data_IF_561366318795
#
_entry.id   IF_561366318795
#
_cell.length_a   1.000
_cell.length_b   1.000
_cell.length_c   1.000
_cell.angle_alpha   90.00
_cell.angle_beta   90.00
_cell.angle_gamma   90.00
#
_symmetry.space_group_name_H-M   'P 1'
#
loop_
_entity.id
_entity.type
_entity.pdbx_description
1 polymer ?
#
# COMPACT_ATOMS: atom_id res chain seq x y z
N UNK A 1 0.03 -12.71 9.47
CA UNK A 1 -0.24 -11.57 8.76
C UNK A 1 0.28 -12.53 7.57
N UNK A 2 -0.12 -12.48 6.30
CA UNK A 2 0.75 -12.38 4.84
C UNK A 2 1.38 -11.23 4.91
N UNK A 3 2.90 -11.44 4.35
CA UNK A 3 3.55 -10.36 4.37
C UNK A 3 4.11 -10.38 2.68
N UNK A 4 4.11 -8.94 2.78
CA UNK A 4 4.72 -8.67 0.98
C UNK A 4 5.91 -7.74 1.01
N UNK A 5 6.46 -7.24 -0.03
CA UNK A 5 8.03 -6.76 -0.37
C UNK A 5 7.42 -5.07 0.87
N UNK A 6 6.56 -4.15 1.09
CA UNK A 6 6.18 -3.11 1.47
C UNK A 6 7.47 -2.04 0.70
N UNK A 7 7.19 -1.89 -0.64
CA UNK A 7 7.69 -0.82 -1.30
C UNK A 7 7.84 0.62 -1.02
N UNK A 8 7.14 1.05 -0.51
CA UNK A 8 7.27 2.38 0.25
C UNK A 8 7.95 2.30 1.52
N UNK A 9 7.75 1.42 2.34
CA UNK A 9 8.96 1.33 3.68
C UNK A 9 10.39 1.28 3.27
N UNK A 10 10.46 0.34 1.80
CA UNK A 10 11.92 0.08 1.60
C UNK A 10 12.32 1.40 0.76
N UNK A 11 11.92 2.10 0.10
CA UNK A 11 12.08 2.88 -0.40
C UNK A 11 12.62 4.53 0.48
N UNK A 12 11.60 3.97 1.73
CA UNK A 12 12.44 5.66 2.82
C UNK A 12 13.36 5.17 2.96
N UNK A 13 13.47 4.13 3.64
CA UNK A 13 14.97 3.11 3.96
C UNK A 13 16.33 3.45 3.00
N UNK A 14 16.04 3.58 1.80
CA UNK A 14 16.91 3.57 0.72
C UNK A 14 17.29 4.95 0.61
N UNK A 15 16.32 6.35 0.35
CA UNK A 15 16.29 7.44 0.87
C UNK A 15 17.08 8.40 1.81
N UNK A 16 17.34 7.10 2.72
CA UNK A 16 18.02 7.65 4.17
C UNK A 16 19.24 6.61 4.59
N UNK A 17 19.58 6.32 3.27
CA UNK A 17 20.98 5.51 3.34
C UNK A 17 21.10 4.18 3.71
N UNK A 18 19.99 3.60 3.93
CA UNK A 18 19.87 2.32 4.13
C UNK A 18 20.20 1.13 3.50
N UNK A 19 21.02 0.89 2.85
CA UNK A 19 21.91 0.11 1.49
C UNK A 19 22.28 -1.16 2.41
N UNK A 20 21.89 -1.90 3.47
CA UNK A 20 22.14 -3.21 3.65
C UNK A 20 21.41 -3.35 4.72
N UNK A 21 21.14 -5.28 4.67
CA UNK A 21 20.46 -5.83 5.80
C UNK A 21 20.01 -5.16 7.36
N UNK A 22 21.75 -4.16 7.54
CA UNK A 22 21.34 -4.20 8.91
C UNK A 22 20.69 -3.23 9.34
N UNK A 23 19.59 -2.10 8.18
CA UNK A 23 18.57 -1.54 8.12
C UNK A 23 17.44 -2.00 8.57
N UNK A 24 17.35 -3.49 8.72
CA UNK A 24 16.02 -3.94 9.39
C UNK A 24 16.39 -4.33 11.13
N UNK A 25 17.52 -3.76 11.51
CA UNK A 25 17.59 -3.79 13.50
C UNK A 25 17.13 -2.67 13.74
N UNK A 26 16.68 -2.23 12.80
CA UNK A 26 15.89 -0.94 13.68
C UNK A 26 14.30 -1.53 14.30
N UNK A 27 14.00 -2.80 13.61
CA UNK A 27 12.73 -3.62 13.70
C UNK A 27 12.99 -3.98 15.01
N UNK A 28 14.25 -4.70 15.38
CA UNK A 28 14.98 -5.22 16.53
C UNK A 28 14.71 -4.38 17.83
N UNK A 29 15.45 -2.77 17.76
CA UNK A 29 15.05 -1.73 18.34
C UNK A 29 13.68 -1.11 18.50
N UNK A 30 13.00 -1.28 17.72
CA UNK A 30 11.03 -0.47 18.15
C UNK A 30 10.49 -2.04 18.30
N UNK A 31 10.85 -3.18 18.96
CA UNK A 31 10.33 -4.31 19.14
C UNK A 31 10.54 -4.48 20.65
N UNK A 32 12.09 -4.08 21.17
CA UNK A 32 12.55 -3.97 22.95
C UNK A 32 11.85 -2.45 23.18
N UNK A 33 12.19 -1.18 22.45
CA UNK A 33 11.27 -0.61 23.06
C UNK A 33 9.81 0.12 22.87
N UNK A 34 8.99 -1.48 21.76
CA UNK A 34 7.60 -0.68 21.46
C UNK A 34 6.83 -0.55 22.40
N UNK A 35 6.32 -1.50 23.71
CA UNK A 35 6.09 -1.08 25.01
C UNK A 35 5.67 0.43 25.30
N UNK A 36 7.12 0.76 25.82
CA UNK A 36 6.79 2.46 25.34
C UNK A 36 6.82 3.21 24.92
N UNK A 37 6.85 3.00 23.43
CA UNK A 37 6.34 4.08 22.12
C UNK A 37 5.05 3.80 22.11
N UNK A 38 4.08 2.52 22.22
CA UNK A 38 2.94 2.60 22.01
C UNK A 38 1.94 3.45 22.79
N UNK A 39 2.60 3.76 24.35
CA UNK A 39 2.25 4.66 24.86
C UNK A 39 2.03 6.22 24.55
N UNK A 40 3.30 6.39 24.35
CA UNK A 40 3.13 7.87 23.55
C UNK A 40 2.50 7.83 21.75
N UNK A 41 2.47 6.78 20.95
CA UNK A 41 2.14 6.55 19.52
C UNK A 41 0.52 6.48 19.75
N UNK A 42 0.03 6.37 21.20
CA UNK A 42 -1.43 6.43 21.51
C UNK A 42 -2.33 7.72 21.54
N UNK A 43 -1.46 8.19 22.19
CA UNK A 43 -1.31 9.72 22.60
C UNK A 43 -1.26 10.93 21.39
N UNK A 44 -0.59 10.35 20.09
CA UNK A 44 -0.04 10.63 18.99
C UNK A 44 -0.87 10.84 18.13
N UNK A 45 -2.11 10.67 18.17
CA UNK A 45 -3.40 10.55 17.03
C UNK A 45 -3.61 9.51 15.91
N UNK A 46 -5.04 9.04 16.72
CA UNK A 46 -5.74 8.36 15.06
C UNK A 46 -5.60 9.51 14.10
N UNK A 47 -6.01 10.59 14.25
CA UNK A 47 -6.23 11.40 12.94
C UNK A 47 -4.78 11.98 12.34
N UNK A 48 -3.49 11.72 13.06
CA UNK A 48 -2.25 11.36 12.33
C UNK A 48 -2.11 9.88 11.39
N UNK A 49 -2.30 9.06 11.36
CA UNK A 49 -2.66 7.91 11.23
C UNK A 49 -3.92 7.75 9.93
N UNK A 50 -4.55 8.70 10.37
CA UNK A 50 -6.16 8.73 9.26
C UNK A 50 -5.27 9.31 8.06
N UNK A 51 -4.38 10.67 8.15
CA UNK A 51 -4.08 11.90 7.34
C UNK A 51 -2.91 10.79 6.41
N UNK A 52 -2.14 10.13 7.01
CA UNK A 52 -0.98 9.17 6.62
C UNK A 52 -1.55 8.13 5.39
N UNK A 53 -2.84 7.54 6.03
CA UNK A 53 -3.44 6.13 4.99
C UNK A 53 -4.15 7.03 3.99
N UNK A 54 -4.58 8.38 4.21
CA UNK A 54 -5.06 8.90 2.79
C UNK A 54 -4.26 9.27 2.17
N UNK A 55 -3.21 9.80 2.30
CA UNK A 55 -2.11 10.26 1.61
C UNK A 55 -1.64 9.13 0.92
N UNK A 56 -1.13 7.96 1.59
CA UNK A 56 -0.81 6.67 0.91
C UNK A 56 -1.96 6.05 -0.41
N UNK A 57 -3.19 6.19 -0.07
CA UNK A 57 -4.04 6.09 -0.94
C UNK A 57 -4.28 6.95 -2.51
N UNK A 58 -3.73 8.28 -2.25
CA UNK A 58 -3.92 9.21 -3.30
C UNK A 58 -2.62 8.98 -4.46
N UNK A 59 -1.35 8.82 -3.21
CA UNK A 59 -0.53 8.24 -4.09
C UNK A 59 -0.36 6.93 -5.09
N UNK A 60 -1.10 5.70 -4.61
CA UNK A 60 -1.39 4.30 -5.05
C UNK A 60 -2.58 4.69 -6.23
N UNK A 61 -3.61 6.05 -5.86
CA UNK A 61 -4.39 5.93 -7.25
C UNK A 61 -4.11 6.86 -8.18
N UNK A 62 -3.01 8.01 -7.40
CA UNK A 62 -1.91 8.51 -9.07
C UNK A 62 -0.92 7.65 -9.63
N UNK A 63 -0.90 6.77 -9.44
CA UNK A 63 -0.23 5.28 -10.12
C UNK A 63 -1.36 5.23 -11.65
N UNK A 64 -2.44 4.77 -11.20
CA UNK A 64 -3.26 5.10 -12.34
C UNK A 64 -3.36 5.79 -13.29
N UNK A 65 -2.67 6.93 -13.05
CA UNK A 65 -2.64 7.74 -14.28
C UNK A 65 -1.38 7.72 -15.21
N UNK A 66 -0.55 7.28 -14.40
CA UNK A 66 1.14 6.61 -15.34
C UNK A 66 0.99 5.74 -16.21
N UNK A 67 -0.31 5.04 -16.39
CA UNK A 67 -0.76 3.83 -17.15
C UNK A 67 -0.96 4.61 -18.54
N UNK A 68 0.24 3.19 -19.73
CA UNK A 68 0.27 3.65 -20.83
C UNK A 68 -0.78 3.75 -21.81
N UNK A 69 -2.20 2.95 -20.99
CA UNK A 69 -3.58 3.21 -22.23
C UNK A 69 -3.81 3.44 -20.94
N UNK A 70 -5.39 4.47 -21.71
CA UNK A 70 -7.09 4.74 -20.59
C UNK A 70 -7.53 3.69 -20.14
N UNK A 71 -7.51 2.09 -21.15
CA UNK A 71 -8.10 1.34 -20.65
C UNK A 71 -7.55 0.52 -19.37
N UNK A 72 -6.46 0.28 -19.33
CA UNK A 72 -5.54 -0.22 -18.28
C UNK A 72 -5.81 0.63 -17.04
N UNK A 73 -5.89 1.90 -16.58
CA UNK A 73 -6.45 2.64 -15.84
C UNK A 73 -7.59 2.46 -15.94
N UNK A 74 -8.37 2.58 -16.78
CA UNK A 74 -10.05 1.61 -16.21
C UNK A 74 -10.01 0.56 -15.55
N UNK A 75 -9.45 -0.83 -15.80
CA UNK A 75 -9.39 -1.75 -14.98
C UNK A 75 -8.97 -1.84 -13.69
N UNK A 76 -7.69 -0.96 -13.44
CA UNK A 76 -7.08 -0.80 -11.96
C UNK A 76 -8.17 -0.25 -11.34
N UNK A 77 -9.17 1.11 -11.93
CA UNK A 77 -9.85 1.53 -11.12
C UNK A 77 -10.75 0.77 -10.29
N UNK A 78 -11.38 -0.13 -11.80
CA UNK A 78 -12.28 -1.14 -11.56
C UNK A 78 -12.19 -2.02 -10.17
N UNK A 79 -10.76 -2.63 -10.08
CA UNK A 79 -10.68 -3.43 -9.34
C UNK A 79 -10.37 -2.57 -7.84
N UNK A 80 -9.86 -1.28 -7.40
CA UNK A 80 -9.97 -0.50 -6.42
C UNK A 80 -11.57 -0.39 -5.94
N UNK A 81 -12.43 0.03 -7.01
CA UNK A 81 -13.79 -0.14 -6.81
C UNK A 81 -14.80 -1.31 -6.46
N UNK A 82 -14.49 -2.21 -6.92
CA UNK A 82 -14.78 -3.63 -6.31
C UNK A 82 -14.36 -4.13 -5.14
N UNK A 83 -12.71 -3.25 -4.93
CA UNK A 83 -12.41 -4.02 -3.49
C UNK A 83 -12.80 -3.19 -2.35
N UNK A 84 -13.09 -1.84 -2.80
CA UNK A 84 -13.77 -1.03 -1.44
C UNK A 84 -15.29 -1.61 -1.00
N UNK A 85 -16.15 -1.76 -2.34
CA UNK A 85 -17.25 -2.42 -2.10
C UNK A 85 -17.82 -3.67 -1.92
N UNK A 86 -16.85 -4.59 -1.97
CA UNK A 86 -16.58 -6.20 -1.80
C UNK A 86 -15.91 -6.36 -0.53
N UNK A 87 -15.38 -5.38 -0.10
CA UNK A 87 -14.48 -5.34 1.68
C UNK A 87 -13.47 -6.44 1.02
N UNK A 88 -13.40 -7.20 0.47
CA UNK A 88 -12.56 -7.85 -0.15
C UNK A 88 -11.30 -7.60 -1.46
N UNK A 89 -10.51 -7.81 -1.29
CA UNK A 89 -9.16 -7.24 -2.07
C UNK A 89 -8.75 -8.74 -2.96
N UNK A 90 -9.64 -10.15 -2.51
CA UNK A 90 -9.69 -10.75 -3.71
C UNK A 90 -10.81 -10.68 -4.49
N UNK A 91 -11.96 -10.16 -4.25
CA UNK A 91 -13.11 -9.83 -5.16
C UNK A 91 -12.49 -8.65 -6.46
N UNK A 92 -11.40 -8.00 -5.90
CA UNK A 92 -11.19 -6.98 -7.38
C UNK A 92 -10.15 -7.48 -7.68
N UNK A 93 -9.23 -8.60 -7.45
CA UNK A 93 -8.16 -9.24 -8.20
C UNK A 93 -8.61 -9.85 -8.97
N UNK A 94 -9.86 -10.25 -8.75
CA UNK A 94 -10.37 -11.58 -9.77
C UNK A 94 -11.42 -11.04 -10.61
N UNK A 95 -12.07 -9.45 -9.99
CA UNK A 95 -12.71 -8.72 -11.42
C UNK A 95 -11.42 -8.22 -11.96
N UNK A 96 -10.29 -7.82 -11.72
CA UNK A 96 -9.55 -7.10 -12.53
C UNK A 96 -9.05 -7.86 -13.49
N UNK A 97 -8.91 -9.04 -13.18
CA UNK A 97 -8.80 -10.44 -14.19
C UNK A 97 -9.41 -10.51 -15.32
N UNK A 98 -11.01 -10.31 -14.93
CA UNK A 98 -11.92 -10.42 -16.07
C UNK A 98 -12.08 -9.65 -17.03
N UNK A 99 -11.68 -8.42 -16.07
CA UNK A 99 -11.65 -6.97 -17.00
C UNK A 99 -10.67 -6.89 -18.13
N UNK A 100 -9.34 -7.52 -18.01
CA UNK A 100 -8.30 -7.51 -18.67
C UNK A 100 -8.40 -8.32 -19.69
N UNK A 101 -8.69 -10.00 -19.15
CA UNK A 101 -8.84 -10.90 -20.27
C UNK A 101 -10.04 -10.50 -21.23
N UNK A 102 -11.29 -9.79 -21.14
CA UNK A 102 -12.20 -9.13 -21.72
C UNK A 102 -11.69 -8.40 -22.80
N UNK A 103 -10.58 -7.36 -22.61
CA UNK A 103 -10.20 -6.73 -23.38
C UNK A 103 -9.69 -7.25 -24.29
N UNK A 104 -8.65 -8.98 -24.36
CA UNK A 104 -7.48 -9.30 -25.28
C UNK A 104 -8.70 -10.07 -26.32
N UNK A 105 -9.86 -10.60 -26.21
CA UNK A 105 -10.57 -11.11 -26.82
C UNK A 105 -11.27 -10.16 -27.98
N UNK A 106 -11.51 -8.94 -27.42
CA UNK A 106 -12.43 -7.92 -28.50
C UNK A 106 -11.32 -6.86 -29.43
#
# INVERSE_FOLDING_TARGET
MPCCHGAGGLARQYKFGGRSGGCVAKLVLGLVLGSSLVKILNQFLVSVVGVLLLFDGIELVMCTRDMNSKEESVVMLICIAVSLVGSSTSLGFLCGIFACYGKKIG
#
